data_IF_818749508610
#
_entry.id   IF_818749508610
#
_cell.length_a   1.000
_cell.length_b   1.000
_cell.length_c   1.000
_cell.angle_alpha   90.00
_cell.angle_beta   90.00
_cell.angle_gamma   90.00
#
_symmetry.space_group_name_H-M   'P 1'
#
loop_
_entity.id
_entity.type
_entity.pdbx_description
1 polymer ?
#
# COMPACT_ATOMS: atom_id res chain seq x y z
N UNK A 1 -20.40 -0.37 13.13
CA UNK A 1 -20.57 0.32 12.07
C UNK A 1 -22.01 0.76 11.58
N UNK A 2 -23.04 -0.22 11.70
CA UNK A 2 -24.27 0.49 11.52
C UNK A 2 -24.67 1.39 12.77
N UNK A 3 -24.21 1.22 14.24
CA UNK A 3 -24.33 1.85 15.35
C UNK A 3 -23.88 3.49 14.66
N UNK A 4 -22.25 3.44 14.61
CA UNK A 4 -21.86 4.90 13.96
C UNK A 4 -22.35 5.41 12.71
N UNK A 5 -23.29 4.64 11.60
CA UNK A 5 -23.81 5.37 10.85
C UNK A 5 -25.20 6.49 11.02
N UNK A 6 -25.64 5.55 12.41
CA UNK A 6 -26.54 6.38 12.44
C UNK A 6 -26.31 8.10 13.26
N UNK A 7 -25.12 8.09 13.85
CA UNK A 7 -24.72 8.77 14.82
C UNK A 7 -23.92 9.82 13.98
N UNK A 8 -23.00 9.59 12.58
CA UNK A 8 -22.74 10.57 12.08
C UNK A 8 -24.00 10.87 10.76
N UNK A 9 -23.87 12.14 10.79
CA UNK A 9 -24.83 12.87 9.78
C UNK A 9 -24.85 13.13 8.78
N UNK A 10 -22.84 13.85 8.91
CA UNK A 10 -22.69 14.12 7.62
C UNK A 10 -22.05 13.30 6.26
N UNK A 11 -22.57 13.74 5.14
CA UNK A 11 -22.05 13.22 3.74
C UNK A 11 -20.51 13.88 3.57
N UNK A 12 -19.95 12.64 2.80
CA UNK A 12 -18.39 13.13 2.50
C UNK A 12 -18.39 14.06 1.54
N UNK A 13 -17.38 14.61 1.69
CA UNK A 13 -17.43 15.58 -0.17
C UNK A 13 -15.49 15.89 0.02
N UNK A 14 -14.62 16.13 -1.07
CA UNK A 14 -13.29 15.76 -1.24
C UNK A 14 -12.71 16.96 -0.36
N UNK A 15 -13.51 17.74 0.30
CA UNK A 15 -12.98 18.72 1.04
C UNK A 15 -13.33 18.38 2.46
N UNK A 16 -14.05 17.85 3.02
CA UNK A 16 -14.05 16.86 4.38
C UNK A 16 -13.08 15.50 4.89
N UNK A 17 -11.87 16.02 4.05
CA UNK A 17 -11.40 14.58 4.07
C UNK A 17 -10.35 13.88 5.48
N UNK A 18 -10.49 14.82 6.60
CA UNK A 18 -9.96 14.75 7.91
C UNK A 18 -11.29 14.58 9.04
N UNK A 19 -12.45 14.58 8.26
CA UNK A 19 -13.54 13.96 9.27
C UNK A 19 -13.72 12.77 8.69
N UNK A 20 -14.52 12.20 10.55
CA UNK A 20 -15.12 10.64 9.62
C UNK A 20 -17.03 11.39 9.07
N UNK A 21 -17.01 10.64 7.91
CA UNK A 21 -18.14 11.00 7.30
C UNK A 21 -18.95 10.02 6.89
N UNK A 22 -20.44 10.02 6.77
CA UNK A 22 -21.19 8.42 5.86
C UNK A 22 -20.16 8.11 4.63
N UNK A 23 -19.26 8.90 4.07
CA UNK A 23 -18.60 7.78 2.98
C UNK A 23 -17.51 7.42 3.20
N UNK A 24 -16.80 7.63 4.60
CA UNK A 24 -15.84 7.23 5.18
C UNK A 24 -16.42 5.97 5.69
N UNK A 25 -17.54 5.84 6.46
CA UNK A 25 -17.92 4.43 6.99
C UNK A 25 -18.50 3.44 5.62
N UNK A 26 -19.02 4.02 4.66
CA UNK A 26 -19.02 3.27 3.14
C UNK A 26 -17.63 2.38 2.84
N UNK A 27 -16.68 3.15 2.83
CA UNK A 27 -15.16 2.96 2.70
C UNK A 27 -14.79 1.85 3.58
N UNK A 28 -15.39 2.13 4.71
CA UNK A 28 -14.90 0.98 5.56
C UNK A 28 -15.57 -0.41 5.35
N UNK A 29 -16.96 -0.23 4.91
CA UNK A 29 -18.27 -1.10 4.89
C UNK A 29 -17.47 -2.18 3.72
N UNK A 30 -16.88 -1.06 2.60
CA UNK A 30 -16.65 -2.11 1.52
C UNK A 30 -15.32 -3.01 1.58
N UNK A 31 -14.21 -2.43 2.50
CA UNK A 31 -12.80 -3.11 2.33
C UNK A 31 -13.48 -4.14 3.43
N UNK A 32 -14.28 -4.23 4.66
CA UNK A 32 -14.85 -5.34 5.59
C UNK A 32 -15.97 -6.31 4.62
N UNK A 33 -16.46 -6.04 3.85
CA UNK A 33 -17.70 -7.03 3.18
C UNK A 33 -16.23 -7.81 1.73
N UNK A 34 -15.18 -6.56 1.51
CA UNK A 34 -14.78 -7.58 0.77
C UNK A 34 -13.85 -8.48 1.47
N UNK A 35 -13.36 -8.34 2.86
CA UNK A 35 -12.40 -9.01 3.94
C UNK A 35 -13.79 -10.49 3.97
N UNK A 36 -15.16 -10.06 4.66
CA UNK A 36 -15.61 -11.05 5.13
C UNK A 36 -16.04 -12.20 3.70
N UNK A 37 -15.45 -11.87 2.33
CA UNK A 37 -16.25 -12.33 1.00
C UNK A 37 -17.75 -12.07 0.87
N UNK A 38 -18.16 -10.97 0.94
CA UNK A 38 -19.42 -10.18 0.95
C UNK A 38 -18.75 -9.73 -0.39
N UNK A 39 -18.91 -10.35 -1.39
CA UNK A 39 -18.48 -9.40 -3.03
C UNK A 39 -19.88 -8.53 -3.09
N UNK A 40 -21.04 -9.20 -3.54
CA UNK A 40 -22.15 -8.33 -3.58
C UNK A 40 -22.07 -6.72 -2.70
N UNK A 41 -21.74 -6.65 -1.42
CA UNK A 41 -21.68 -5.63 -0.70
C UNK A 41 -20.69 -5.03 -0.60
N UNK A 42 -19.98 -5.71 -0.95
CA UNK A 42 -18.35 -4.75 -1.17
C UNK A 42 -18.40 -3.81 -2.42
N UNK A 43 -18.64 -4.29 -3.54
CA UNK A 43 -18.59 -3.77 -4.80
C UNK A 43 -19.63 -2.69 -4.70
N UNK A 44 -20.91 -3.09 -4.29
CA UNK A 44 -22.08 -1.74 -3.91
C UNK A 44 -21.86 -0.68 -3.52
N UNK A 45 -21.22 -1.06 -2.12
CA UNK A 45 -20.29 0.03 -1.26
C UNK A 45 -19.12 1.07 -2.09
N UNK A 46 -18.41 0.55 -2.60
CA UNK A 46 -17.18 1.06 -3.53
C UNK A 46 -17.78 1.56 -4.70
N UNK A 47 -18.55 1.14 -5.34
CA UNK A 47 -19.06 1.89 -6.55
C UNK A 47 -20.27 3.17 -5.87
N UNK A 48 -20.94 2.85 -4.69
CA UNK A 48 -21.58 4.28 -4.35
C UNK A 48 -20.68 5.97 -4.12
N UNK A 49 -19.30 5.03 -3.89
CA UNK A 49 -18.21 6.25 -3.76
C UNK A 49 -17.66 7.14 -5.18
N UNK A 50 -17.91 6.33 -6.49
CA UNK A 50 -17.30 6.71 -7.48
C UNK A 50 -17.79 8.33 -7.90
N UNK A 51 -19.42 8.78 -8.05
CA UNK A 51 -19.58 9.90 -7.93
C UNK A 51 -19.26 10.97 -7.20
N UNK A 52 -18.80 10.85 -6.49
CA UNK A 52 -18.41 11.99 -5.24
C UNK A 52 -17.09 12.27 -5.08
N UNK A 53 -16.54 10.87 -5.34
CA UNK A 53 -14.28 11.49 -5.23
C UNK A 53 -14.18 10.81 -6.15
N UNK A 54 -13.60 11.85 -7.47
CA UNK A 54 -13.03 11.46 -8.58
C UNK A 54 -11.87 11.10 -8.76
N UNK A 55 -11.32 9.73 -9.86
CA UNK A 55 -9.79 9.58 -9.82
C UNK A 55 -8.86 10.67 -10.28
N UNK A 56 -8.16 10.91 -9.62
CA UNK A 56 -6.45 11.69 -10.17
C UNK A 56 -6.17 10.91 -11.23
N UNK A 57 -6.42 11.90 -12.81
CA UNK A 57 -6.01 11.49 -13.73
C UNK A 57 -4.42 12.09 -14.50
N UNK A 58 -3.65 12.33 -13.58
CA UNK A 58 -2.40 13.15 -14.12
C UNK A 58 -1.53 13.35 -12.74
N UNK A 59 -0.39 13.13 -13.03
CA UNK A 59 1.31 12.98 -12.73
C UNK A 59 0.88 14.27 -11.51
N UNK A 60 0.70 15.22 -11.72
CA UNK A 60 0.93 16.42 -10.90
C UNK A 60 0.02 16.48 -9.62
N UNK A 61 -1.41 16.36 -10.05
CA UNK A 61 -2.75 15.72 -9.34
C UNK A 61 -2.35 14.33 -8.15
N UNK A 62 -1.89 13.20 -9.02
CA UNK A 62 -0.83 12.51 -8.03
C UNK A 62 0.14 12.58 -6.94
N UNK A 63 0.64 13.73 -7.18
CA UNK A 63 1.96 14.11 -6.31
C UNK A 63 1.74 15.18 -5.62
N UNK A 64 0.79 16.14 -6.12
CA UNK A 64 -0.44 16.42 -4.67
C UNK A 64 -0.42 15.99 -3.77
N UNK A 65 -1.56 14.55 -3.77
CA UNK A 65 -1.89 13.78 -2.86
C UNK A 65 -1.26 13.23 -2.05
N UNK A 66 0.63 13.09 -2.53
CA UNK A 66 1.58 12.56 -1.79
C UNK A 66 2.36 13.70 -1.12
N UNK A 67 2.74 14.73 -1.45
CA UNK A 67 3.45 15.88 -1.28
C UNK A 67 2.62 17.03 -0.08
N UNK A 68 1.27 17.14 -0.41
CA UNK A 68 0.46 18.44 -0.09
C UNK A 68 -0.71 17.90 0.58
N UNK A 69 -0.87 16.21 0.90
CA UNK A 69 -2.15 15.46 1.24
C UNK A 69 -3.28 16.60 0.59
N UNK A 70 -3.45 16.93 -0.73
CA UNK A 70 -4.70 17.44 -1.07
C UNK A 70 -4.93 16.72 -2.52
N UNK A 71 -5.98 15.80 -2.25
CA UNK A 71 -6.64 15.37 -3.42
C UNK A 71 -8.29 14.74 -3.53
N UNK A 72 -8.79 14.96 -4.45
CA UNK A 72 -9.95 14.69 -4.58
C UNK A 72 -10.26 13.03 -4.32
N UNK A 73 -9.35 12.22 -4.48
CA UNK A 73 -9.26 10.90 -4.17
C UNK A 73 -9.71 10.36 -2.71
N UNK A 74 -8.97 11.15 -1.69
CA UNK A 74 -9.20 11.16 -0.70
C UNK A 74 -10.06 11.19 0.23
N UNK A 75 -10.85 9.81 0.61
CA UNK A 75 -12.14 9.94 1.69
C UNK A 75 -12.20 9.98 2.97
N UNK A 76 -10.88 9.78 3.35
CA UNK A 76 -10.76 9.70 4.99
C UNK A 76 -9.12 9.46 5.10
N UNK A 77 -8.48 11.07 5.27
CA UNK A 77 -6.75 11.15 6.03
C UNK A 77 -7.05 11.46 7.61
N UNK A 78 -6.36 11.18 8.60
CA UNK A 78 -5.85 11.34 9.63
C UNK A 78 -5.18 12.70 9.43
N UNK A 79 -5.93 13.67 10.38
CA UNK A 79 -5.06 15.07 10.94
C UNK A 79 -3.80 15.02 11.44
N UNK A 80 -3.02 15.62 10.67
CA UNK A 80 -1.22 15.44 11.16
C UNK A 80 -1.52 17.16 11.17
N UNK A 81 -0.95 17.53 12.97
CA UNK A 81 -0.92 18.67 13.32
C UNK A 81 0.67 19.12 13.35
N UNK A 82 0.93 20.30 12.73
CA UNK A 82 2.09 20.94 12.80
C UNK A 82 3.06 20.34 14.14
N UNK A 83 2.19 21.32 15.20
CA UNK A 83 2.53 21.32 16.36
C UNK A 83 3.06 20.35 16.98
N UNK A 84 2.69 18.97 17.00
CA UNK A 84 2.22 18.49 18.17
C UNK A 84 3.73 16.99 17.70
N UNK A 85 3.89 16.92 16.60
CA UNK A 85 5.53 16.25 16.03
C UNK A 85 6.57 16.98 16.37
N UNK A 86 7.22 16.18 17.59
CA UNK A 86 8.24 17.21 17.89
C UNK A 86 9.92 15.86 17.39
N UNK A 87 9.38 14.74 16.65
CA UNK A 87 10.20 13.76 16.25
C UNK A 87 10.00 12.82 15.05
N UNK A 88 11.04 12.55 14.35
CA UNK A 88 11.43 12.32 12.79
C UNK A 88 10.80 10.63 12.62
N UNK A 89 10.35 10.45 13.58
CA UNK A 89 9.72 8.71 13.35
C UNK A 89 8.15 8.36 12.87
N UNK A 90 8.51 8.85 11.55
CA UNK A 90 7.32 8.47 10.57
C UNK A 90 7.18 7.34 9.51
N UNK A 91 6.68 7.07 9.36
CA UNK A 91 6.43 5.31 8.41
C UNK A 91 8.04 5.83 7.07
N UNK A 92 7.27 7.19 6.34
CA UNK A 92 8.58 7.63 5.46
C UNK A 92 9.74 7.20 5.95
N UNK A 93 10.40 7.33 7.32
CA UNK A 93 11.85 7.73 7.87
C UNK A 93 12.39 6.34 7.63
N UNK A 94 11.21 5.29 7.64
CA UNK A 94 12.15 3.49 7.33
C UNK A 94 12.11 3.60 6.34
N UNK A 95 11.90 4.26 4.90
CA UNK A 95 11.54 3.90 3.77
C UNK A 95 12.91 4.34 3.49
N UNK A 96 13.28 5.89 3.60
CA UNK A 96 13.93 6.55 3.55
C UNK A 96 14.65 7.63 4.30
N UNK A 97 15.22 7.14 5.32
CA UNK A 97 16.23 7.75 6.22
C UNK A 97 17.71 8.13 5.86
N UNK A 98 17.89 9.08 6.29
CA UNK A 98 19.27 10.17 5.36
C UNK A 98 18.95 10.68 4.28
N UNK A 99 18.49 11.76 4.04
CA UNK A 99 18.82 12.63 2.87
C UNK A 99 19.42 14.17 3.16
N UNK A 100 20.54 14.01 2.71
CA UNK A 100 20.83 15.63 2.99
C UNK A 100 20.76 16.72 1.11
N UNK A 101 20.00 17.19 1.27
CA UNK A 101 19.76 18.23 0.45
C UNK A 101 20.63 18.95 -0.65
N UNK A 102 21.58 19.34 0.50
CA UNK A 102 22.64 20.09 0.38
C UNK A 102 24.51 19.17 -0.16
N UNK A 103 24.05 18.92 -0.59
CA UNK A 103 25.55 17.92 -0.90
C UNK A 103 24.97 17.17 -2.95
N UNK A 104 23.82 17.22 -3.09
CA UNK A 104 23.73 16.76 -4.16
C UNK A 104 23.62 15.32 -4.26
N UNK A 105 24.27 14.46 -3.42
CA UNK A 105 24.56 13.22 -2.84
C UNK A 105 23.33 13.05 -2.16
N UNK A 106 22.49 12.12 -2.42
CA UNK A 106 21.71 11.65 -1.03
C UNK A 106 22.08 10.23 -1.02
N UNK A 107 22.46 10.01 0.39
CA UNK A 107 22.46 8.56 1.04
C UNK A 107 21.48 8.24 1.81
N UNK A 108 20.63 7.00 1.23
CA UNK A 108 19.40 6.43 1.81
C UNK A 108 20.05 5.58 3.02
N UNK A 109 19.39 5.18 4.02
CA UNK A 109 19.85 4.24 5.30
C UNK A 109 18.22 3.53 5.57
N UNK A 110 17.35 2.65 4.50
CA UNK A 110 16.65 2.17 4.52
C UNK A 110 16.12 1.04 5.14
N UNK A 111 15.61 0.75 6.48
CA UNK A 111 14.87 -0.10 6.79
C UNK A 111 14.60 -1.18 6.03
N UNK A 112 13.28 -0.59 5.12
CA UNK A 112 12.48 -1.55 4.34
C UNK A 112 12.38 -1.10 2.64
N UNK A 113 13.16 -2.02 1.72
CA UNK A 113 13.38 -1.86 0.10
C UNK A 113 11.91 -2.59 -0.43
N UNK A 114 11.97 -2.31 -1.55
CA UNK A 114 10.99 -3.09 -2.36
C UNK A 114 11.23 -3.79 -3.07
N UNK A 115 10.43 -5.46 -3.38
CA UNK A 115 11.19 -6.17 -3.59
C UNK A 115 11.37 -5.97 -5.56
N UNK A 116 12.11 -7.17 -6.11
CA UNK A 116 12.42 -6.66 -7.60
C UNK A 116 10.90 -6.96 -8.44
N UNK A 117 10.45 -7.71 -8.07
CA UNK A 117 8.89 -7.95 -8.70
C UNK A 117 8.42 -6.62 -8.68
N UNK A 118 8.05 -6.35 -7.61
CA UNK A 118 7.08 -5.07 -7.32
C UNK A 118 7.79 -3.89 -7.80
N UNK A 119 9.18 -3.69 -8.25
CA UNK A 119 9.27 -2.41 -8.66
C UNK A 119 9.80 -2.82 -10.38
N UNK A 120 9.18 -4.46 -10.64
CA UNK A 120 9.75 -4.77 -12.37
C UNK A 120 7.69 -4.11 -12.92
N UNK A 121 6.86 -4.32 -12.38
CA UNK A 121 5.82 -3.58 -12.08
C UNK A 121 5.20 -1.98 -12.67
N UNK A 122 6.27 -0.88 -12.28
CA UNK A 122 6.34 0.27 -12.57
C UNK A 122 6.76 0.70 -14.02
N UNK A 123 5.90 0.16 -14.71
CA UNK A 123 5.94 1.07 -16.05
C UNK A 123 6.59 2.82 -16.50
N UNK A 124 7.37 2.97 -17.29
CA UNK A 124 7.58 4.58 -17.84
C UNK A 124 6.18 5.74 -17.92
N UNK A 125 5.51 4.58 -18.51
CA UNK A 125 3.73 5.66 -18.81
C UNK A 125 3.03 5.42 -17.35
N UNK A 126 3.46 4.87 -17.05
CA UNK A 126 2.67 4.91 -14.78
C UNK A 126 3.21 6.06 -14.28
N UNK A 127 2.12 6.97 -14.21
CA UNK A 127 2.35 8.26 -13.58
C UNK A 127 2.84 7.97 -11.84
N UNK A 128 2.40 6.77 -11.31
CA UNK A 128 3.31 6.78 -9.97
C UNK A 128 4.62 6.11 -9.69
N UNK A 129 5.30 5.88 -11.01
CA UNK A 129 6.54 5.25 -11.24
C UNK A 129 7.51 6.51 -10.65
N UNK A 130 7.32 7.70 -10.88
CA UNK A 130 8.27 8.75 -10.49
C UNK A 130 7.94 9.20 -9.44
N UNK A 131 7.11 8.97 -8.62
CA UNK A 131 6.34 9.08 -7.23
C UNK A 131 6.26 8.38 -6.02
N UNK A 132 6.01 7.02 -6.54
CA UNK A 132 6.34 6.04 -5.71
C UNK A 132 7.38 5.90 -5.52
N UNK A 133 8.67 5.76 -6.87
CA UNK A 133 9.71 5.37 -6.70
C UNK A 133 10.72 6.54 -6.86
N UNK A 134 12.40 6.15 -6.22
CA UNK A 134 13.16 6.88 -6.40
C UNK A 134 14.06 6.01 -6.98
N UNK A 135 14.39 6.00 -8.20
CA UNK A 135 14.78 5.02 -9.18
C UNK A 135 16.79 5.76 -8.97
N UNK A 136 17.73 4.96 -8.98
CA UNK A 136 18.98 5.12 -8.60
C UNK A 136 19.55 5.69 -7.23
N UNK A 137 18.94 5.42 -6.10
CA UNK A 137 19.09 5.82 -5.09
C UNK A 137 20.25 5.04 -4.84
N UNK A 138 21.19 6.25 -4.03
CA UNK A 138 22.69 5.49 -3.51
C UNK A 138 22.36 5.64 -1.94
N UNK A 139 22.38 4.13 -2.06
CA UNK A 139 22.13 3.49 -0.10
C UNK A 139 23.10 2.84 -0.03
N UNK A 140 23.05 2.93 1.82
CA UNK A 140 24.14 2.11 2.54
C UNK A 140 23.26 1.49 3.54
N UNK A 141 23.99 0.09 3.56
CA UNK A 141 23.21 -1.28 3.89
C UNK A 141 23.89 -1.53 4.79
N UNK A 142 24.04 -1.12 6.47
CA UNK A 142 25.12 -2.38 7.20
C UNK A 142 26.68 -1.74 6.98
N UNK A 143 26.93 -0.44 6.13
CA UNK A 143 27.81 -0.26 6.38
C UNK A 143 28.43 0.28 4.56
N UNK A 144 27.66 -0.92 3.82
CA UNK A 144 28.03 -1.02 2.60
C UNK A 144 27.02 -0.11 1.53
N UNK A 145 28.05 0.65 0.75
CA UNK A 145 27.23 0.77 -0.59
C UNK A 145 27.10 0.66 -1.45
N UNK A 146 25.65 1.14 -2.42
CA UNK A 146 24.97 0.54 -3.30
C UNK A 146 24.22 1.50 -4.06
N UNK A 147 23.96 0.84 -4.99
CA UNK A 147 22.56 1.52 -5.64
C UNK A 147 21.42 0.76 -6.35
N UNK A 148 20.20 1.49 -5.80
CA UNK A 148 18.67 0.12 -5.91
C UNK A 148 17.88 1.42 -6.10
N UNK A 149 16.58 0.70 -5.82
CA UNK A 149 15.29 1.58 -6.16
C UNK A 149 14.78 1.51 -4.49
N UNK A 150 14.47 2.90 -4.13
CA UNK A 150 13.50 2.85 -2.75
C UNK A 150 12.03 3.41 -3.26
N UNK A 151 11.22 3.29 -2.08
CA UNK A 151 9.96 3.83 -2.11
C UNK A 151 9.55 5.28 -1.73
N UNK A 152 9.24 5.84 -2.90
CA UNK A 152 9.57 7.28 -2.31
C UNK A 152 7.96 8.05 -2.47
N UNK A 153 6.65 7.25 -2.03
CA UNK A 153 5.13 7.17 -2.17
C UNK A 153 5.24 8.15 -0.65
N UNK A 154 6.25 7.74 0.35
CA UNK A 154 5.69 8.71 1.84
C UNK A 154 7.28 9.81 2.04
N UNK A 155 7.57 10.59 1.16
CA UNK A 155 8.80 11.35 1.28
C UNK A 155 8.33 12.90 2.33
N UNK A 156 7.14 13.10 2.45
CA UNK A 156 6.65 14.20 3.46
C UNK A 156 5.82 14.84 2.63
N UNK A 157 4.96 15.86 3.74
CA UNK A 157 4.48 16.61 2.84
C UNK A 157 5.38 17.71 2.59
N UNK A 158 5.52 18.31 1.99
CA UNK A 158 6.21 20.01 1.59
C UNK A 158 6.14 20.55 2.48
N UNK A 159 4.54 21.07 2.88
CA UNK A 159 4.38 22.19 3.51
C UNK A 159 4.71 22.19 5.00
N UNK A 160 5.26 20.82 5.66
CA UNK A 160 5.58 20.76 7.02
C UNK A 160 7.04 20.54 6.95
N UNK A 161 7.94 20.62 5.45
CA UNK A 161 9.47 20.73 5.43
C UNK A 161 10.10 22.52 6.06
N UNK A 162 10.37 22.23 7.00
CA UNK A 162 10.81 23.72 7.53
C UNK A 162 12.08 24.18 6.84
N UNK A 163 12.63 25.15 6.73
CA UNK A 163 13.95 25.60 5.53
C UNK A 163 14.99 24.73 6.06
N UNK A 164 15.22 23.76 7.29
CA UNK A 164 16.72 23.32 7.27
C UNK A 164 16.75 22.17 7.51
N UNK A 165 17.79 21.07 6.59
CA UNK A 165 18.46 20.07 7.13
C UNK A 165 17.83 18.96 7.36
N UNK A 166 16.61 18.61 8.25
CA UNK A 166 15.94 18.05 8.82
C UNK A 166 14.67 17.39 7.87
N UNK A 167 14.53 16.33 7.03
CA UNK A 167 13.42 16.03 6.23
C UNK A 167 12.70 15.63 6.98
N UNK A 168 11.34 16.30 7.03
CA UNK A 168 10.03 15.68 7.76
C UNK A 168 9.29 14.90 6.81
N UNK A 169 9.20 13.62 6.85
CA UNK A 169 8.70 12.75 6.09
C UNK A 169 7.07 12.34 6.95
N UNK A 170 6.47 13.70 7.09
CA UNK A 170 5.31 13.64 7.96
C UNK A 170 4.09 14.05 6.48
N UNK A 171 3.41 12.89 6.94
CA UNK A 171 2.15 12.68 5.69
C UNK A 171 0.66 12.56 6.18
N UNK A 172 -0.35 13.45 6.24
CA UNK A 172 -1.51 12.41 6.89
C UNK A 172 -1.70 11.52 6.02
N UNK A 173 -1.86 10.06 7.37
CA UNK A 173 -1.85 8.98 6.79
C UNK A 173 -3.50 8.91 6.09
N UNK A 174 -3.30 8.20 4.94
CA UNK A 174 -4.66 8.28 4.04
C UNK A 174 -5.08 6.69 4.28
N UNK A 175 -6.35 6.92 4.98
CA UNK A 175 -6.90 6.21 5.82
C UNK A 175 -7.87 5.36 4.49
N UNK A 176 -8.72 5.80 3.70
CA UNK A 176 -9.40 5.38 2.98
C UNK A 176 -9.52 6.21 1.01
N UNK A 177 -9.20 5.87 0.46
CA UNK A 177 -8.85 6.54 -1.38
C UNK A 177 -9.88 5.85 -1.98
N UNK A 178 -10.39 6.72 -3.33
CA UNK A 178 -11.18 6.20 -4.16
C UNK A 178 -10.68 4.87 -4.80
N UNK A 179 -9.06 5.27 -5.53
CA UNK A 179 -8.30 3.79 -5.91
C UNK A 179 -8.62 2.60 -5.32
N UNK A 180 -8.57 3.02 -4.14
CA UNK A 180 -8.33 1.65 -2.71
C UNK A 180 -10.09 1.14 -3.45
N UNK A 181 -11.08 1.87 -3.51
CA UNK A 181 -12.48 1.67 -3.82
C UNK A 181 -12.43 0.77 -5.48
N UNK A 182 -11.97 1.37 -6.31
CA UNK A 182 -11.83 0.71 -7.95
C UNK A 182 -11.24 -0.73 -7.13
N UNK A 183 -10.30 -0.78 -6.98
CA UNK A 183 -9.70 -2.43 -6.57
C UNK A 183 -10.42 -3.37 -5.67
N UNK A 184 -11.34 -2.96 -4.74
CA UNK A 184 -12.42 -3.29 -3.90
C UNK A 184 -13.05 -3.95 -4.65
N UNK A 185 -13.68 -3.29 -6.00
CA UNK A 185 -14.91 -3.59 -6.80
C UNK A 185 -14.25 -4.37 -7.84
N UNK A 186 -12.96 -3.95 -8.90
CA UNK A 186 -12.41 -5.37 -8.97
C UNK A 186 -12.27 -6.79 -8.82
N UNK A 187 -11.76 -6.94 -7.58
CA UNK A 187 -11.57 -7.75 -7.04
C UNK A 187 -13.65 -8.45 -6.58
N UNK A 188 -14.26 -7.94 -5.98
CA UNK A 188 -15.50 -8.22 -5.91
C UNK A 188 -16.22 -8.29 -7.06
N UNK A 189 -16.26 -7.97 -8.48
CA UNK A 189 -17.08 -8.13 -9.32
C UNK A 189 -16.12 -9.37 -9.85
N UNK A 190 -14.72 -9.40 -10.05
CA UNK A 190 -13.81 -10.87 -10.42
C UNK A 190 -14.44 -11.97 -9.69
N UNK A 191 -14.80 -12.18 -8.35
CA UNK A 191 -15.34 -13.31 -7.72
C UNK A 191 -16.65 -14.03 -7.37
N UNK A 192 -17.90 -12.33 -8.24
CA UNK A 192 -19.11 -12.62 -8.63
C UNK A 192 -19.06 -13.57 -10.28
N UNK A 193 -18.27 -12.78 -11.28
CA UNK A 193 -18.20 -13.06 -12.57
C UNK A 193 -16.88 -12.52 -12.83
N UNK A 194 -16.33 -13.79 -13.61
CA UNK A 194 -14.78 -12.72 -13.66
C UNK A 194 -14.63 -12.13 -15.07
N UNK A 195 -15.08 -12.46 -15.67
CA UNK A 195 -15.26 -11.03 -16.68
C UNK A 195 -15.79 -9.80 -16.12
N UNK A 196 -16.33 -9.38 -15.26
CA UNK A 196 -16.76 -8.13 -14.85
C UNK A 196 -15.77 -7.64 -13.76
N UNK A 197 -14.66 -8.14 -13.73
CA UNK A 197 -13.31 -7.47 -12.40
C UNK A 197 -12.23 -6.85 -14.16
N UNK A 198 -12.62 -6.90 -14.91
CA UNK A 198 -11.59 -6.04 -15.89
C UNK A 198 -12.13 -4.56 -15.75
N UNK A 199 -13.53 -4.21 -15.94
CA UNK A 199 -14.09 -3.06 -16.30
C UNK A 199 -13.64 -2.03 -15.10
N UNK A 200 -13.79 -2.02 -13.46
CA UNK A 200 -13.07 -1.26 -12.61
C UNK A 200 -11.58 -1.20 -12.60
N UNK A 201 -11.30 -2.49 -13.00
CA UNK A 201 -9.31 -2.47 -13.38
C UNK A 201 -8.94 -1.56 -14.19
N UNK A 202 -9.55 -1.55 -15.41
CA UNK A 202 -8.79 -0.64 -16.53
C UNK A 202 -9.34 1.11 -16.27
N UNK A 203 -10.54 1.01 -15.70
CA UNK A 203 -10.84 3.07 -14.67
C UNK A 203 -9.80 2.83 -14.27
N UNK A 204 -8.95 2.36 -13.14
CA UNK A 204 -8.24 2.74 -12.54
C UNK A 204 -6.84 2.77 -13.07
N UNK A 205 -6.60 2.08 -13.97
CA UNK A 205 -5.30 1.87 -14.88
C UNK A 205 -4.94 2.92 -15.62
N UNK A 206 -6.01 3.23 -16.38
CA UNK A 206 -6.13 4.22 -17.64
C UNK A 206 -6.00 5.83 -16.83
N UNK A 207 -6.88 5.88 -15.46
CA UNK A 207 -6.42 6.61 -14.66
C UNK A 207 -4.90 7.12 -13.89
N UNK A 208 -4.16 6.26 -14.13
CA UNK A 208 -2.68 6.08 -13.78
C UNK A 208 -1.69 6.16 -14.91
N UNK A 209 -2.35 6.44 -16.39
CA UNK A 209 -1.73 6.56 -17.27
C UNK A 209 -1.09 5.08 -17.77
N UNK A 210 -1.61 4.45 -17.56
CA UNK A 210 -1.45 2.60 -18.44
C UNK A 210 -2.60 2.89 -19.42
N UNK A 211 -2.07 1.72 -20.25
CA UNK A 211 -3.10 0.96 -21.16
C UNK A 211 -4.29 0.28 -20.71
N UNK A 212 -5.54 0.38 -20.79
CA UNK A 212 -6.55 -0.66 -20.57
C UNK A 212 -5.88 -1.80 -20.86
N UNK A 213 -6.58 -3.03 -20.09
CA UNK A 213 -6.12 -4.30 -20.67
C UNK A 213 -7.35 -5.09 -21.34
N UNK A 214 -6.69 -5.80 -22.74
CA UNK A 214 -8.62 -6.93 -23.12
C UNK A 214 -7.89 -7.96 -22.25
N UNK A 215 -9.62 -8.56 -22.58
CA UNK A 215 -9.62 -10.07 -21.92
C UNK A 215 -8.31 -11.16 -22.56
N UNK A 216 -8.02 -10.91 -23.67
CA UNK A 216 -7.12 -11.69 -24.09
C UNK A 216 -5.62 -11.56 -23.05
N UNK A 217 -5.38 -10.05 -23.09
CA UNK A 217 -3.90 -9.67 -21.89
C UNK A 217 -3.78 -10.32 -20.98
N UNK A 218 -4.91 -11.17 -19.97
CA UNK A 218 -5.42 -11.76 -19.05
C UNK A 218 -6.00 -13.09 -19.68
N UNK A 219 -5.56 -13.91 -20.24
CA UNK A 219 -6.76 -14.94 -20.70
C UNK A 219 -6.03 -16.19 -19.54
N UNK A 220 -4.32 -16.06 -20.04
CA UNK A 220 -3.97 -17.17 -19.80
C UNK A 220 -3.31 -17.06 -17.97
N UNK A 221 -3.77 -18.63 -17.46
CA UNK A 221 -3.09 -18.19 -16.08
C UNK A 221 -1.39 -18.33 -15.76
N UNK A 222 -1.77 -17.60 -14.25
CA UNK A 222 0.06 -16.99 -13.95
C UNK A 222 0.30 -17.90 -12.75
N UNK A 223 1.66 -18.34 -13.15
CA UNK A 223 2.35 -19.35 -11.56
C UNK A 223 2.98 -18.20 -10.84
N UNK A 224 2.72 -17.86 -9.80
CA UNK A 224 3.15 -16.95 -8.96
C UNK A 224 4.58 -17.19 -8.29
N UNK A 225 5.28 -16.73 -7.43
CA UNK A 225 6.73 -16.92 -7.33
C UNK A 225 6.88 -18.08 -6.04
N UNK A 226 6.10 -18.28 -5.52
CA UNK A 226 5.36 -19.12 -4.25
C UNK A 226 5.46 -20.58 -5.05
N UNK A 227 4.83 -20.60 -6.39
CA UNK A 227 4.17 -21.81 -7.15
C UNK A 227 2.77 -21.56 -7.60
N UNK A 228 1.97 -21.04 -6.55
CA UNK A 228 0.87 -20.76 -7.14
C UNK A 228 0.24 -20.29 -8.12
N UNK A 229 -1.02 -21.25 -8.51
CA UNK A 229 -1.52 -20.72 -9.87
C UNK A 229 -3.03 -20.16 -9.92
N UNK A 230 -2.54 -19.07 -10.48
CA UNK A 230 -4.32 -18.33 -10.41
C UNK A 230 -4.33 -18.01 -12.01
N UNK A 231 -5.70 -17.28 -12.12
CA UNK A 231 -5.93 -16.63 -13.38
C UNK A 231 -5.38 -15.34 -14.12
N UNK A 232 -5.29 -15.04 -14.83
CA UNK A 232 -4.51 -14.16 -15.61
C UNK A 232 -5.38 -12.88 -15.23
N UNK A 233 -6.64 -12.60 -15.30
CA UNK A 233 -7.15 -11.12 -14.44
C UNK A 233 -6.82 -10.80 -12.92
N UNK A 234 -6.76 -12.68 -12.00
CA UNK A 234 -6.75 -12.16 -11.22
C UNK A 234 -5.80 -11.64 -10.74
N UNK A 235 -4.35 -11.86 -11.49
CA UNK A 235 -3.23 -11.54 -11.17
C UNK A 235 -3.28 -10.71 -11.70
N UNK A 236 -3.53 -9.51 -12.41
CA UNK A 236 -3.43 -8.36 -13.02
C UNK A 236 -4.03 -7.55 -11.72
N UNK A 237 -5.37 -8.14 -11.18
CA UNK A 237 -5.98 -7.36 -9.83
C UNK A 237 -4.91 -7.14 -9.24
N UNK A 238 -4.59 -8.35 -8.52
CA UNK A 238 -3.44 -8.44 -7.23
C UNK A 238 -1.89 -7.75 -7.54
N UNK A 239 -1.60 -7.35 -8.79
CA UNK A 239 -0.37 -6.60 -9.24
C UNK A 239 -0.77 -5.51 -9.20
N UNK A 240 -1.68 -4.62 -9.91
CA UNK A 240 -2.34 -3.57 -9.87
C UNK A 240 -2.83 -2.89 -8.13
N UNK A 241 -3.20 -3.90 -7.23
CA UNK A 241 -3.54 -3.56 -5.79
C UNK A 241 -1.89 -3.36 -5.08
N UNK A 242 -1.17 -3.69 -5.62
CA UNK A 242 0.78 -4.02 -5.32
C UNK A 242 0.68 -2.70 -5.39
N UNK A 243 1.13 -2.39 -6.91
CA UNK A 243 0.93 -1.33 -7.48
C UNK A 243 0.54 0.45 -6.27
N UNK A 244 -0.43 0.07 -6.51
CA UNK A 244 -1.56 1.81 -6.08
C UNK A 244 -1.39 1.59 -4.30
N UNK A 245 -1.07 0.33 -3.77
CA UNK A 245 -1.64 0.19 -2.13
C UNK A 245 0.09 -0.24 -1.45
N UNK A 246 1.07 0.13 -2.70
CA UNK A 246 2.64 0.11 -2.16
C UNK A 246 2.89 0.24 -0.84
N UNK A 247 3.07 0.01 0.22
CA UNK A 247 3.56 0.57 1.76
C UNK A 247 2.07 0.90 2.03
N UNK A 248 1.21 0.53 2.26
CA UNK A 248 0.31 1.06 2.86
C UNK A 248 -0.81 0.31 3.54
N UNK A 249 0.09 -1.20 3.84
CA UNK A 249 0.11 -1.88 5.02
C UNK A 249 -0.83 -2.81 4.87
N UNK A 250 -1.48 -2.90 3.21
CA UNK A 250 -2.67 -3.66 3.00
C UNK A 250 -2.57 -5.10 2.73
N UNK A 251 -0.96 -5.42 2.22
CA UNK A 251 -0.45 -6.73 1.56
C UNK A 251 -0.56 -8.17 2.51
N UNK A 252 -0.32 -7.82 3.63
CA UNK A 252 -0.79 -9.08 4.49
C UNK A 252 -2.19 -9.52 4.53
N UNK A 253 -3.09 -8.52 5.02
CA UNK A 253 -4.57 -8.84 5.33
C UNK A 253 -5.03 -9.76 3.60
N UNK A 254 -4.14 -8.92 2.14
CA UNK A 254 -4.80 -9.35 1.34
C UNK A 254 -4.32 -10.88 0.70
N UNK A 255 -2.60 -11.09 0.88
CA UNK A 255 -2.77 -12.93 0.97
C UNK A 255 -3.20 -13.34 1.94
N UNK A 256 -3.77 -13.06 3.05
CA UNK A 256 -4.59 -13.58 4.17
C UNK A 256 -5.77 -14.10 3.28
N UNK A 257 -6.85 -13.35 3.11
CA UNK A 257 -7.76 -12.87 2.27
C UNK A 257 -7.76 -13.95 0.91
N UNK A 258 -6.52 -14.14 0.35
CA UNK A 258 -6.50 -14.70 -0.78
C UNK A 258 -6.12 -16.29 -0.66
N UNK A 259 -5.51 -16.52 0.25
CA UNK A 259 -5.20 -17.73 0.73
C UNK A 259 -4.05 -18.17 0.26
N UNK A 260 -3.41 -17.05 -0.04
CA UNK A 260 -1.57 -17.18 -0.89
C UNK A 260 -0.56 -16.94 0.26
N UNK A 261 0.43 -17.56 0.16
CA UNK A 261 1.97 -17.63 0.54
C UNK A 261 2.27 -16.46 -0.28
N UNK A 262 3.73 -16.24 -0.30
CA UNK A 262 4.62 -15.36 -0.82
C UNK A 262 6.11 -15.98 -0.68
N UNK A 263 6.82 -15.59 -2.09
CA UNK A 263 8.32 -15.51 -2.38
C UNK A 263 8.84 -14.56 -2.86
N UNK A 264 9.44 -13.73 -1.87
CA UNK A 264 10.60 -12.10 -2.61
C UNK A 264 11.57 -12.33 -3.24
N UNK A 265 11.32 -11.51 -4.07
CA UNK A 265 12.43 -11.28 -4.94
C UNK A 265 13.75 -9.86 -4.81
N UNK A 266 14.69 -10.28 -4.31
CA UNK A 266 15.68 -9.37 -4.23
C UNK A 266 16.42 -8.66 -5.68
N UNK A 267 16.45 -7.46 -5.93
CA UNK A 267 17.07 -6.91 -6.51
C UNK A 267 18.63 -7.35 -6.68
N UNK A 268 19.08 -7.86 -7.33
CA UNK A 268 20.31 -8.52 -7.46
C UNK A 268 21.99 -7.35 -7.32
N UNK A 269 21.73 -6.07 -7.75
CA UNK A 269 22.22 -5.08 -7.50
C UNK A 269 22.38 -4.96 -5.85
N UNK A 270 21.40 -4.75 -5.06
CA UNK A 270 21.27 -4.78 -3.84
C UNK A 270 21.30 -6.47 -3.00
N UNK A 271 21.18 -7.14 -3.23
CA UNK A 271 21.93 -8.53 -2.52
C UNK A 271 22.58 -8.48 -2.20
N UNK A 272 24.23 -7.71 -2.29
CA UNK A 272 25.23 -7.96 -1.66
C UNK A 272 25.19 -7.25 -0.30
N UNK A 273 24.00 -6.28 -0.21
CA UNK A 273 24.14 -4.90 1.08
C UNK A 273 23.18 -5.75 1.97
N UNK A 274 22.90 -6.85 1.72
CA UNK A 274 21.68 -7.63 3.28
C UNK A 274 22.14 -8.19 3.43
N UNK A 275 21.94 -8.41 4.75
CA UNK A 275 22.10 -9.99 5.81
C UNK A 275 21.55 -10.93 4.90
N UNK A 276 22.09 -11.89 4.51
CA UNK A 276 21.90 -12.91 3.70
C UNK A 276 21.42 -13.88 4.26
N UNK A 277 21.73 -13.98 5.49
CA UNK A 277 21.12 -14.81 6.43
C UNK A 277 19.50 -14.54 7.14
N UNK A 278 19.57 -13.98 7.82
CA UNK A 278 18.52 -12.71 8.35
C UNK A 278 17.16 -12.87 7.15
N UNK A 279 18.11 -12.51 5.89
CA UNK A 279 17.07 -12.30 4.60
C UNK A 279 16.16 -13.80 4.50
N UNK A 280 16.33 -14.66 3.92
CA UNK A 280 16.51 -15.96 3.61
C UNK A 280 15.28 -16.61 4.28
N UNK A 281 15.60 -16.42 5.69
CA UNK A 281 14.11 -16.81 6.92
C UNK A 281 13.12 -16.14 6.33
N UNK A 282 13.18 -14.89 5.89
CA UNK A 282 11.73 -13.84 5.78
C UNK A 282 11.64 -13.66 3.83
N UNK A 283 12.09 -14.29 2.90
CA UNK A 283 12.07 -14.74 2.11
C UNK A 283 10.58 -15.63 1.17
N UNK A 284 10.23 -16.65 1.90
CA UNK A 284 9.00 -17.20 1.48
C UNK A 284 8.18 -17.38 2.72
N UNK A 285 6.88 -17.26 2.75
CA UNK A 285 5.83 -18.00 3.52
C UNK A 285 4.92 -18.41 2.71
N UNK A 286 4.61 -20.18 3.05
CA UNK A 286 3.62 -20.64 2.45
C UNK A 286 1.87 -19.93 2.42
N UNK A 287 1.18 -20.37 2.16
CA UNK A 287 -0.19 -20.40 2.50
C UNK A 287 -0.69 -21.04 3.91
N UNK A 288 -1.60 -20.18 4.50
CA UNK A 288 -1.56 -20.61 6.37
C UNK A 288 -0.35 -20.68 6.71
N UNK A 289 0.66 -20.54 6.45
CA UNK A 289 1.58 -20.44 7.36
C UNK A 289 1.44 -19.29 9.21
N UNK A 290 1.69 -19.78 10.35
CA UNK A 290 1.23 -19.65 11.13
C UNK A 290 1.86 -18.17 11.37
N UNK A 291 2.92 -17.91 11.08
CA UNK A 291 3.59 -16.63 11.00
C UNK A 291 3.12 -15.29 9.95
N UNK A 292 1.82 -15.78 9.65
CA UNK A 292 0.90 -14.90 9.08
C UNK A 292 -0.01 -14.10 10.36
N UNK A 293 0.39 -14.70 11.36
CA UNK A 293 -0.66 -14.10 13.17
C UNK A 293 0.77 -13.67 13.64
N UNK A 294 0.93 -12.31 13.95
CA UNK A 294 1.57 -11.19 14.96
C UNK A 294 2.31 -12.30 16.12
N UNK A 295 3.35 -12.08 16.87
CA UNK A 295 4.18 -13.32 17.60
C UNK A 295 3.17 -12.42 19.15
N UNK A 296 2.92 -12.71 20.19
CA UNK A 296 2.39 -11.85 21.44
C UNK A 296 3.99 -11.30 22.10
N UNK A 297 4.05 -10.35 22.18
CA UNK A 297 4.97 -9.76 22.88
C UNK A 297 5.44 -10.34 24.09
N UNK A 298 6.51 -10.55 24.28
CA UNK A 298 7.37 -11.47 25.11
C UNK A 298 6.93 -11.20 26.68
N UNK A 299 6.83 -9.46 26.92
CA UNK A 299 6.52 -8.65 27.89
C UNK A 299 5.46 -9.17 28.96
N UNK A 300 4.40 -9.74 27.84
CA UNK A 300 3.16 -10.12 28.30
C UNK A 300 3.17 -11.22 28.47
N UNK A 301 3.97 -12.14 28.08
CA UNK A 301 3.81 -13.67 28.41
C UNK A 301 4.27 -13.73 29.62
N UNK A 302 4.99 -12.93 30.03
CA UNK A 302 6.65 -12.82 31.34
C UNK A 302 5.27 -12.38 32.67
N UNK A 303 4.70 -11.05 32.16
CA UNK A 303 4.03 -10.37 32.99
C UNK A 303 2.78 -11.21 33.16
N UNK A 304 2.21 -11.63 31.99
CA UNK A 304 0.91 -11.87 32.55
C UNK A 304 0.67 -13.62 32.59
N UNK A 305 0.84 -14.50 33.66
CA UNK A 305 1.05 -15.89 33.72
C UNK A 305 0.31 -16.86 33.35
N UNK A 306 -1.62 -15.68 32.78
CA UNK A 306 -2.65 -16.23 32.55
C UNK A 306 -2.65 -16.45 30.94
N UNK A 307 -1.51 -15.90 30.60
CA UNK A 307 -1.63 -15.60 28.92
C UNK A 307 -2.10 -16.79 27.99
N UNK A 308 -1.32 -17.72 28.57
CA UNK A 308 -1.14 -18.83 27.98
C UNK A 308 0.28 -19.13 27.17
N UNK A 309 0.37 -19.81 25.67
CA UNK A 309 1.17 -20.17 25.22
C UNK A 309 1.24 -18.84 24.13
N UNK A 310 2.87 -18.74 23.47
CA UNK A 310 2.87 -17.97 22.45
C UNK A 310 2.08 -18.67 20.83
N UNK A 311 2.43 -18.12 20.23
CA UNK A 311 1.48 -18.18 18.94
C UNK A 311 2.34 -19.03 18.22
N UNK A 312 1.70 -19.86 17.85
CA UNK A 312 2.87 -21.28 16.88
C UNK A 312 3.34 -20.08 16.24
N UNK A 313 4.26 -21.05 15.72
CA UNK A 313 5.38 -20.21 14.61
C UNK A 313 6.63 -19.49 15.44
N UNK A 314 6.48 -19.47 16.99
CA UNK A 314 7.22 -18.67 17.61
C UNK A 314 7.96 -19.45 18.59
N UNK A 315 7.94 -20.35 18.48
CA UNK A 315 8.52 -21.07 19.74
C UNK A 315 10.19 -21.29 19.94
#
# INVERSE_FOLDING_TARGET
LVEAEKTVTAQGTPTDQIYLTKDAITAFRAELALHLHQYTEASQYAQSLYGTYPLVTTAEGLERMWREDTSTENILQLEVLRTTMTTVNSFGSYLNSSWEPNSGVYFYAPTYIPEQHIVKLFEDADFRTNIFLVKNANVTISGNKGVGVLIGKFRGNKNFQTNTTTLVYRNRPKMFRISQMYLVDAEAQYRLDPAKGLDPLNQLRTARGLTALTADDVKDDVTLLDGTKISGLFNAIQEERGREMLAEGTRLFDLKRWGQGFKRDINAKLAPLVDQVSYLQTMKQTAGSPKFVWPIPNSELTQNPNFGSQNQGYL
#
